data_IF_189132843298
#
_entry.id   IF_189132843298
#
_cell.length_a   1.000
_cell.length_b   1.000
_cell.length_c   1.000
_cell.angle_alpha   90.00
_cell.angle_beta   90.00
_cell.angle_gamma   90.00
#
_symmetry.space_group_name_H-M   'P 1'
#
loop_
_entity.id
_entity.type
_entity.pdbx_description
1 polymer ?
#
# COMPACT_ATOMS: atom_id res chain seq x y z
N UNK A 1 -12.70 -4.03 9.06
CA UNK A 1 -12.28 -4.25 10.46
C UNK A 1 -10.59 -4.38 10.61
N UNK A 2 -9.89 -4.06 11.72
CA UNK A 2 -8.69 -4.34 11.56
C UNK A 2 -8.87 -5.87 12.55
N UNK A 3 -7.66 -6.88 12.29
CA UNK A 3 -8.08 -7.95 12.60
C UNK A 3 -6.32 -8.37 13.36
N UNK A 4 -6.17 -8.37 14.49
CA UNK A 4 -4.98 -8.60 14.91
C UNK A 4 -4.90 -10.15 15.84
N UNK A 5 -5.56 -10.44 16.15
CA UNK A 5 -5.45 -11.97 16.96
C UNK A 5 -6.56 -12.64 17.31
N UNK A 6 -6.50 -14.03 16.69
CA UNK A 6 -7.40 -15.16 16.63
C UNK A 6 -7.21 -16.56 17.66
N UNK A 7 -7.53 -16.36 18.63
CA UNK A 7 -7.55 -17.16 19.98
C UNK A 7 -8.43 -18.66 19.45
N UNK A 8 -7.83 -20.03 19.84
CA UNK A 8 -8.40 -21.16 19.47
C UNK A 8 -8.21 -21.83 20.97
N UNK A 9 -9.28 -22.24 22.06
CA UNK A 9 -9.23 -22.38 23.08
C UNK A 9 -9.90 -23.79 22.33
N UNK A 10 -8.46 -24.90 22.54
CA UNK A 10 -8.98 -26.18 22.27
C UNK A 10 -9.33 -26.80 24.18
N UNK A 11 -10.96 -27.26 24.59
CA UNK A 11 -10.98 -28.28 25.46
C UNK A 11 -10.96 -29.73 25.07
N UNK A 12 -9.83 -30.04 25.25
CA UNK A 12 -10.10 -31.39 25.52
C UNK A 12 -8.44 -32.41 25.39
N UNK A 13 -7.87 -33.52 25.68
CA UNK A 13 -7.32 -34.73 25.99
C UNK A 13 -5.93 -33.56 25.85
N UNK A 14 -6.12 -33.13 24.61
CA UNK A 14 -4.73 -32.58 24.73
C UNK A 14 -4.10 -31.14 24.56
N UNK A 15 -5.06 -30.27 26.07
CA UNK A 15 -4.85 -29.41 26.29
C UNK A 15 -3.90 -28.33 25.37
N UNK A 16 -4.62 -27.12 24.94
CA UNK A 16 -3.42 -25.68 24.39
C UNK A 16 -3.95 -24.88 23.62
N UNK A 17 -3.51 -23.61 23.77
CA UNK A 17 -4.39 -22.16 23.34
C UNK A 17 -3.41 -22.50 21.54
N UNK A 18 -4.40 -22.25 20.32
CA UNK A 18 -3.45 -22.15 19.52
C UNK A 18 -3.78 -20.23 18.88
N UNK A 19 -2.58 -19.65 18.91
CA UNK A 19 -2.66 -18.17 18.90
C UNK A 19 -2.61 -18.11 17.01
N UNK A 20 -3.36 -17.51 16.24
CA UNK A 20 -2.92 -16.97 14.81
C UNK A 20 -2.67 -15.77 15.02
N UNK A 21 -1.47 -15.10 14.49
CA UNK A 21 -1.59 -13.79 14.45
C UNK A 21 -1.86 -13.39 13.11
N UNK A 22 -2.59 -12.09 12.69
CA UNK A 22 -3.30 -11.66 11.97
C UNK A 22 -2.82 -10.18 11.13
N UNK A 23 -2.65 -9.02 12.23
CA UNK A 23 -2.38 -8.17 12.21
C UNK A 23 -2.79 -7.60 10.64
N UNK A 24 -4.00 -7.59 10.58
CA UNK A 24 -4.46 -6.96 9.15
C UNK A 24 -5.49 -6.56 9.00
N UNK A 25 -5.76 -5.82 7.80
CA UNK A 25 -7.12 -5.04 7.53
C UNK A 25 -8.20 -6.20 6.98
N UNK A 26 -9.45 -6.48 7.41
CA UNK A 26 -10.29 -7.17 6.49
C UNK A 26 -10.85 -6.15 6.07
N UNK A 27 -11.64 -6.69 4.72
CA UNK A 27 -12.48 -5.93 3.93
C UNK A 27 -13.97 -6.46 4.06
N UNK A 28 -14.55 -5.45 3.37
CA UNK A 28 -15.98 -6.41 2.95
C UNK A 28 -16.12 -7.44 1.83
N UNK A 29 -16.54 -8.78 2.12
CA UNK A 29 -16.71 -9.88 1.11
C UNK A 29 -17.38 -9.31 -0.17
N UNK A 30 -17.58 -8.08 -0.66
CA UNK A 30 -18.35 -7.24 -1.87
C UNK A 30 -16.98 -7.04 -2.75
N UNK A 31 -15.82 -6.34 -1.79
CA UNK A 31 -14.67 -5.80 -2.36
C UNK A 31 -14.15 -6.98 -2.78
N UNK A 32 -13.99 -7.73 -2.11
CA UNK A 32 -13.06 -9.45 -3.20
C UNK A 32 -13.63 -9.98 -2.29
N UNK A 33 -13.85 -11.28 -3.32
CA UNK A 33 -14.29 -12.60 -3.36
C UNK A 33 -13.78 -13.63 -2.73
N UNK A 34 -12.30 -13.15 -2.66
CA UNK A 34 -11.20 -14.29 -2.19
C UNK A 34 -11.65 -13.75 -0.12
N UNK A 35 -11.95 -15.18 0.30
CA UNK A 35 -11.74 -15.12 1.47
C UNK A 35 -9.84 -14.67 2.03
N UNK A 36 -9.93 -13.88 3.37
CA UNK A 36 -8.58 -13.56 4.12
C UNK A 36 -8.37 -15.35 4.95
N UNK A 37 -7.20 -15.58 4.59
CA UNK A 37 -6.03 -16.26 5.13
C UNK A 37 -5.37 -15.96 6.46
N UNK A 38 -5.58 -16.56 7.14
CA UNK A 38 -3.88 -16.11 8.28
C UNK A 38 -4.13 -17.64 9.11
N UNK A 39 -2.34 -17.03 9.13
CA UNK A 39 -1.49 -19.22 9.20
C UNK A 39 -1.56 -18.82 11.03
N UNK A 40 -1.15 -20.01 11.72
CA UNK A 40 -1.03 -20.00 12.95
C UNK A 40 0.18 -19.89 12.84
N UNK A 41 0.77 -19.22 14.53
CA UNK A 41 2.34 -18.59 14.42
C UNK A 41 3.39 -19.38 14.57
N UNK A 42 3.66 -20.24 13.28
CA UNK A 42 4.54 -21.34 13.06
C UNK A 42 5.52 -21.05 11.93
N UNK A 43 6.92 -21.50 11.97
CA UNK A 43 7.35 -20.77 10.71
C UNK A 43 8.01 -22.53 10.51
N UNK A 44 7.80 -22.14 8.88
CA UNK A 44 7.87 -23.27 7.58
C UNK A 44 8.52 -22.94 6.46
N UNK A 45 9.57 -23.74 6.05
CA UNK A 45 10.48 -23.55 4.87
C UNK A 45 9.59 -23.82 3.97
N UNK A 46 9.24 -23.27 2.18
CA UNK A 46 8.82 -24.08 1.95
C UNK A 46 8.31 -25.40 1.74
N UNK A 47 9.44 -26.34 1.55
CA UNK A 47 9.49 -27.89 2.04
C UNK A 47 9.38 -28.63 3.50
N UNK A 48 9.14 -27.62 4.08
CA UNK A 48 8.63 -28.08 5.43
C UNK A 48 7.01 -27.75 5.53
N UNK A 49 6.47 -27.19 4.75
CA UNK A 49 5.21 -26.37 4.61
C UNK A 49 4.01 -27.74 4.74
N UNK A 50 3.24 -28.19 5.87
CA UNK A 50 2.15 -29.21 5.80
C UNK A 50 1.54 -29.17 4.71
N UNK A 51 1.53 -30.24 3.80
CA UNK A 51 0.42 -31.13 2.95
C UNK A 51 -0.49 -30.27 2.35
N UNK A 52 -1.34 -30.17 3.85
CA UNK A 52 -2.78 -29.48 3.50
C UNK A 52 -2.19 -28.08 3.30
N UNK A 53 -1.91 -27.32 3.78
CA UNK A 53 -1.52 -25.84 3.93
C UNK A 53 -0.44 -25.22 2.80
N UNK A 54 -0.12 -26.17 1.88
CA UNK A 54 0.83 -26.02 0.47
C UNK A 54 -0.24 -25.48 -0.50
N UNK A 55 -1.03 -25.47 -0.80
CA UNK A 55 -2.02 -25.29 -1.84
C UNK A 55 -2.24 -23.45 -1.40
N UNK A 56 -2.77 -23.19 -0.16
CA UNK A 56 -2.99 -22.34 0.55
C UNK A 56 -2.35 -21.07 0.70
N UNK A 57 -0.95 -21.50 0.93
CA UNK A 57 0.30 -20.49 0.82
C UNK A 57 0.58 -20.36 -0.29
N UNK A 58 0.36 -20.88 -1.89
CA UNK A 58 0.98 -20.55 -3.21
C UNK A 58 -0.69 -20.16 -3.39
N UNK A 59 -1.60 -19.88 -2.91
CA UNK A 59 -2.53 -19.17 -3.32
C UNK A 59 -2.64 -17.70 -2.58
N UNK A 60 -2.57 -17.38 -1.54
CA UNK A 60 -1.88 -16.00 -1.04
C UNK A 60 -1.39 -15.32 -1.21
N UNK A 61 -0.07 -16.42 -1.80
CA UNK A 61 1.59 -15.66 -2.70
C UNK A 61 0.78 -15.16 -3.86
N UNK A 62 0.21 -16.16 -4.50
CA UNK A 62 -0.29 -15.35 -6.16
C UNK A 62 -1.39 -14.33 -5.85
N UNK A 63 -2.46 -14.10 -4.90
CA UNK A 63 -3.31 -12.55 -4.57
C UNK A 63 -2.15 -11.56 -4.21
N UNK A 64 -0.89 -11.98 -3.58
CA UNK A 64 -0.57 -10.92 -3.11
C UNK A 64 0.48 -10.08 -4.33
N UNK A 65 0.82 -11.29 -5.06
CA UNK A 65 1.57 -10.93 -6.43
C UNK A 65 0.43 -10.13 -7.68
N UNK A 66 -0.49 -10.66 -7.12
CA UNK A 66 -1.71 -10.33 -8.20
C UNK A 66 -0.94 -10.09 -9.40
N UNK A 67 -1.47 -9.35 -10.88
CA UNK A 67 -2.15 -9.80 -12.29
C UNK A 67 -1.31 -8.93 -12.92
N UNK A 68 -0.34 -7.81 -12.32
CA UNK A 68 0.78 -6.94 -13.23
C UNK A 68 -0.29 -6.18 -14.08
N UNK A 69 -1.68 -5.67 -13.73
CA UNK A 69 -2.12 -5.07 -14.70
C UNK A 69 -3.59 -4.17 -13.55
N UNK A 70 -3.96 -3.36 -14.23
CA UNK A 70 -4.87 -2.29 -13.62
C UNK A 70 -4.72 -0.93 -12.52
N UNK A 71 -5.43 -0.43 -12.20
CA UNK A 71 -5.51 0.62 -11.14
C UNK A 71 -5.17 -0.01 -9.72
N UNK A 72 -4.66 -0.22 -9.11
CA UNK A 72 -4.57 -0.51 -7.49
C UNK A 72 -6.14 0.08 -6.56
N UNK A 73 -6.39 -0.58 -5.60
CA UNK A 73 -7.64 -0.12 -4.94
C UNK A 73 -6.88 -0.05 -3.77
N UNK A 74 -7.95 0.65 -2.62
CA UNK A 74 -7.34 0.97 -1.38
C UNK A 74 -7.35 -0.37 -0.23
N UNK A 75 -8.80 -1.31 -0.68
CA UNK A 75 -8.10 -2.25 -0.08
C UNK A 75 -7.39 -3.58 -0.55
N UNK A 76 -6.56 -3.31 -1.42
CA UNK A 76 -5.74 -4.25 -2.56
C UNK A 76 -4.55 -4.12 -1.37
N UNK A 77 -3.75 -5.35 -1.36
CA UNK A 77 -2.66 -6.13 -0.82
C UNK A 77 -1.65 -6.28 -1.42
N UNK A 78 -1.69 -5.77 -3.11
CA UNK A 78 -0.59 -6.51 -4.25
C UNK A 78 0.69 -5.54 -4.20
N UNK A 79 1.66 -6.59 -3.88
CA UNK A 79 2.74 -6.37 -4.16
C UNK A 79 3.17 -6.07 -5.58
N UNK A 80 3.58 -4.99 -6.07
CA UNK A 80 4.02 -5.21 -7.60
C UNK A 80 5.19 -3.80 -7.83
N UNK A 81 5.69 -4.12 -8.90
CA UNK A 81 6.89 -3.07 -8.98
C UNK A 81 6.74 -2.13 -10.33
N UNK A 82 6.94 -0.77 -10.08
CA UNK A 82 7.63 0.02 -11.16
C UNK A 82 7.91 1.15 -11.03
N UNK A 83 8.36 1.73 -12.30
CA UNK A 83 9.58 2.93 -12.24
C UNK A 83 8.95 3.92 -11.65
N UNK A 84 9.69 4.93 -11.66
CA UNK A 84 9.55 6.05 -10.82
C UNK A 84 9.16 7.46 -11.93
N UNK A 85 8.37 7.01 -12.68
CA UNK A 85 7.03 7.85 -13.74
C UNK A 85 6.04 8.80 -13.33
N UNK A 86 6.08 8.84 -11.81
CA UNK A 86 5.00 9.31 -11.36
C UNK A 86 4.93 10.70 -10.40
N UNK A 87 6.29 11.34 -10.92
CA UNK A 87 6.97 12.17 -9.76
C UNK A 87 6.99 13.77 -10.41
N UNK A 88 6.32 13.61 -12.08
CA UNK A 88 6.43 15.06 -12.53
C UNK A 88 4.97 15.33 -12.58
N UNK A 89 4.33 16.43 -13.42
CA UNK A 89 2.69 16.45 -14.00
C UNK A 89 2.61 17.23 -15.27
N UNK A 90 2.88 16.74 -16.45
CA UNK A 90 3.55 17.15 -17.49
C UNK A 90 1.99 17.46 -17.87
N UNK A 91 0.83 17.10 -17.89
CA UNK A 91 -0.73 17.39 -17.72
C UNK A 91 -1.12 18.83 -17.56
N UNK A 92 -0.26 19.12 -16.42
CA UNK A 92 -0.45 20.67 -15.70
C UNK A 92 0.17 21.55 -16.27
N UNK A 93 1.73 21.14 -16.34
CA UNK A 93 2.32 22.19 -17.24
C UNK A 93 4.15 21.75 -17.20
N UNK A 94 4.45 22.06 -18.67
CA UNK A 94 5.98 21.80 -19.47
C UNK A 94 7.10 21.86 -18.05
N UNK A 95 7.16 22.96 -17.39
CA UNK A 95 7.78 23.11 -16.24
C UNK A 95 7.92 21.98 -14.73
N UNK A 96 6.43 21.71 -15.65
CA UNK A 96 6.30 20.22 -14.14
C UNK A 96 6.83 19.13 -14.62
N UNK A 97 7.40 18.87 -15.74
CA UNK A 97 7.88 17.51 -16.50
C UNK A 97 8.85 17.06 -15.89
N UNK A 98 8.98 15.52 -15.26
CA UNK A 98 10.16 15.17 -14.92
C UNK A 98 10.36 13.89 -15.80
N UNK A 99 12.09 13.89 -15.91
CA UNK A 99 12.54 12.77 -16.79
C UNK A 99 12.08 10.87 -15.88
N UNK A 100 11.62 9.68 -16.14
CA UNK A 100 11.60 8.58 -16.04
C UNK A 100 12.52 8.19 -15.23
N UNK A 101 12.39 7.66 -14.09
CA UNK A 101 13.55 6.61 -13.40
C UNK A 101 13.78 5.22 -13.25
N UNK A 102 14.57 4.32 -13.27
CA UNK A 102 14.48 2.68 -13.38
C UNK A 102 14.71 2.38 -14.66
N UNK A 103 15.10 3.36 -15.61
CA UNK A 103 15.78 2.53 -16.82
C UNK A 103 17.25 2.30 -16.80
N UNK A 104 18.10 1.72 -18.09
CA UNK A 104 19.06 1.32 -18.48
C UNK A 104 20.20 2.82 -18.54
N UNK A 105 18.96 3.96 -19.46
CA UNK A 105 19.72 5.00 -18.85
C UNK A 105 19.54 5.93 -17.87
N UNK A 106 18.94 5.88 -16.81
CA UNK A 106 18.85 6.24 -15.65
C UNK A 106 18.55 5.15 -14.59
N UNK A 107 19.39 4.65 -14.10
CA UNK A 107 19.31 3.34 -13.17
C UNK A 107 18.49 3.94 -11.90
N UNK A 108 17.79 3.34 -10.90
CA UNK A 108 17.00 3.90 -10.07
C UNK A 108 16.55 2.53 -9.07
N UNK A 109 16.36 2.18 -7.85
CA UNK A 109 15.12 0.86 -7.39
C UNK A 109 13.89 1.37 -8.40
N UNK A 110 13.66 0.26 -7.70
CA UNK A 110 11.68 0.04 -8.40
C UNK A 110 10.92 0.80 -7.23
N UNK A 111 9.90 1.22 -7.69
CA UNK A 111 8.76 1.59 -6.58
C UNK A 111 7.58 0.62 -6.62
N UNK A 112 6.47 1.02 -5.39
CA UNK A 112 5.22 0.00 -5.76
C UNK A 112 4.51 0.50 -6.85
N UNK A 113 4.33 -0.32 -7.51
CA UNK A 113 3.32 0.02 -8.94
C UNK A 113 1.83 0.45 -7.89
N UNK A 114 1.91 1.57 -8.55
CA UNK A 114 -0.12 2.15 -8.09
C UNK A 114 -0.92 1.75 -9.55
N UNK A 115 -0.37 1.89 -10.60
CA UNK A 115 -1.46 1.40 -12.32
C UNK A 115 -2.38 2.71 -12.14
N UNK A 116 -2.11 4.02 -11.74
CA UNK A 116 -3.29 5.07 -12.07
C UNK A 116 -2.76 4.95 -14.01
N UNK A 117 -3.95 6.29 -14.54
CA UNK A 117 -3.31 6.32 -15.60
C UNK A 117 -2.21 6.52 -16.18
N UNK A 118 -2.32 7.47 -17.32
CA UNK A 118 -1.19 8.19 -18.10
C UNK A 118 -1.64 9.60 -18.12
N UNK A 119 -0.37 9.89 -18.07
CA UNK A 119 -0.38 11.23 -18.78
C UNK A 119 -0.80 11.24 -20.06
N UNK A 120 -1.65 12.50 -20.41
CA UNK A 120 -2.33 12.83 -21.42
C UNK A 120 -1.16 13.25 -22.46
N UNK A 121 -0.45 14.20 -21.82
CA UNK A 121 1.05 14.73 -22.75
C UNK A 121 1.76 14.13 -22.73
N UNK A 122 2.49 13.19 -21.95
CA UNK A 122 4.12 12.25 -22.05
C UNK A 122 2.87 10.95 -21.67
N UNK A 123 2.56 10.29 -22.08
CA UNK A 123 2.20 8.42 -22.42
C UNK A 123 3.35 7.68 -21.24
N UNK A 124 4.58 7.92 -21.41
CA UNK A 124 5.57 7.23 -20.16
C UNK A 124 5.13 7.79 -18.96
N UNK A 125 4.51 8.71 -18.67
CA UNK A 125 4.70 9.29 -17.22
C UNK A 125 3.48 8.82 -16.89
N UNK A 126 2.87 8.16 -15.35
CA UNK A 126 1.62 8.04 -14.19
C UNK A 126 1.27 9.54 -14.10
N UNK A 127 -0.51 9.61 -13.66
CA UNK A 127 -1.03 10.87 -14.05
C UNK A 127 -0.59 11.00 -12.09
N UNK A 128 -0.85 12.70 -11.51
CA UNK A 128 -0.32 12.42 -10.70
C UNK A 128 -1.97 12.44 -9.85
N UNK A 129 -2.07 12.38 -8.72
CA UNK A 129 -2.99 12.34 -7.34
C UNK A 129 -2.23 12.27 -6.36
N UNK A 130 -3.27 13.00 -5.27
CA UNK A 130 -3.21 13.28 -3.84
C UNK A 130 -3.06 12.11 -2.99
N UNK A 131 -3.63 10.98 -3.37
CA UNK A 131 -3.44 9.84 -2.84
C UNK A 131 -2.79 9.00 -3.38
N UNK A 132 -1.76 8.40 -2.92
CA UNK A 132 -0.62 7.13 -3.51
C UNK A 132 -1.11 6.15 -3.21
N UNK A 133 -1.51 4.97 -4.05
CA UNK A 133 -1.48 3.73 -3.51
C UNK A 133 -0.34 3.16 -2.63
N UNK A 134 -0.76 2.45 -1.48
CA UNK A 134 0.47 1.10 -0.92
C UNK A 134 -0.65 0.17 -0.32
N UNK A 135 -0.32 -1.03 -0.46
CA UNK A 135 -0.32 -2.18 -0.03
C UNK A 135 -1.60 -1.89 1.14
N UNK A 136 -2.51 -2.63 1.60
CA UNK A 136 -3.51 -1.68 2.49
C UNK A 136 -3.05 -2.29 4.10
N UNK A 137 -2.59 -3.17 4.09
CA UNK A 137 -1.41 -3.19 5.78
C UNK A 137 -0.40 -2.80 5.84
N UNK A 138 0.01 -1.80 5.00
CA UNK A 138 1.01 -0.78 4.81
C UNK A 138 0.75 0.52 5.33
N UNK A 139 -0.52 0.74 4.63
CA UNK A 139 -1.36 2.24 4.49
C UNK A 139 -1.36 2.41 6.05
N UNK A 140 -1.19 3.55 6.34
CA UNK A 140 -1.61 4.26 7.65
C UNK A 140 -2.63 4.06 8.25
N UNK A 141 -3.09 4.02 9.63
CA UNK A 141 -4.92 3.31 10.34
C UNK A 141 -5.46 5.09 9.97
N UNK A 142 -6.23 5.12 9.72
CA UNK A 142 -7.50 6.11 9.03
C UNK A 142 -7.53 7.39 10.10
N UNK A 143 -7.40 7.30 11.51
CA UNK A 143 -6.97 7.96 12.58
C UNK A 143 -5.42 8.89 12.63
N UNK A 144 -4.63 7.85 12.37
CA UNK A 144 -3.28 8.24 11.86
C UNK A 144 -3.06 9.12 10.40
N UNK A 145 -3.56 8.98 9.64
CA UNK A 145 -3.92 9.50 8.43
C UNK A 145 -4.37 10.95 8.37
N UNK A 146 -5.58 10.97 9.05
CA UNK A 146 -5.68 12.23 10.01
C UNK A 146 -5.38 13.07 10.74
N UNK A 147 -4.84 12.33 11.58
CA UNK A 147 -3.25 13.04 12.35
C UNK A 147 -2.34 13.83 11.48
N UNK A 148 -2.03 13.15 10.64
CA UNK A 148 -1.13 13.44 9.61
C UNK A 148 -1.03 15.03 8.64
N UNK A 149 -2.37 14.42 7.69
CA UNK A 149 -2.93 15.84 7.27
C UNK A 149 -3.32 17.01 8.32
N UNK A 150 -3.57 16.54 9.03
CA UNK A 150 -3.62 18.06 10.09
C UNK A 150 -2.18 18.94 10.20
N UNK A 151 -1.23 18.05 11.04
CA UNK A 151 0.29 18.55 10.76
C UNK A 151 0.22 19.12 9.97
N UNK A 152 0.24 18.76 8.46
CA UNK A 152 0.61 19.17 7.21
C UNK A 152 -0.06 20.44 7.04
N UNK A 153 -1.42 20.90 7.39
CA UNK A 153 -1.89 21.70 7.35
C UNK A 153 -1.64 22.67 7.90
N UNK A 154 -1.13 22.35 9.35
CA UNK A 154 -0.89 23.00 10.73
C UNK A 154 0.49 23.56 10.14
N UNK A 155 1.60 23.35 9.54
CA UNK A 155 2.63 23.72 8.86
C UNK A 155 2.31 24.54 7.85
N UNK A 156 2.12 24.35 6.62
CA UNK A 156 1.36 25.26 6.29
C UNK A 156 0.76 26.74 6.49
N UNK A 157 0.50 26.67 7.43
CA UNK A 157 -0.02 27.61 8.14
C UNK A 157 0.83 28.64 8.90
N UNK A 158 1.64 27.82 9.52
CA UNK A 158 2.71 28.31 10.73
C UNK A 158 3.60 28.83 9.51
N UNK A 159 4.19 28.21 8.18
CA UNK A 159 4.78 28.63 7.57
C UNK A 159 4.35 30.06 6.83
N UNK A 160 3.27 30.48 6.69
CA UNK A 160 2.58 31.44 5.61
C UNK A 160 2.30 32.22 6.78
N UNK A 161 1.63 32.21 7.86
CA UNK A 161 1.50 33.49 9.22
C UNK A 161 2.22 34.33 8.59
N UNK A 162 3.62 33.89 8.93
CA UNK A 162 4.83 34.73 8.99
C UNK A 162 5.13 35.85 7.84
N UNK A 163 5.13 34.68 7.40
CA UNK A 163 5.12 35.47 5.62
C UNK A 163 4.15 36.99 5.07
N UNK A 164 2.73 36.46 5.72
CA UNK A 164 1.92 37.08 5.38
C UNK A 164 2.26 38.94 6.53
N UNK A 165 2.52 38.27 7.97
CA UNK A 165 3.20 39.75 8.41
C UNK A 165 3.93 40.09 8.39
N UNK A 166 4.95 39.73 7.09
CA UNK A 166 6.55 40.22 7.09
C UNK A 166 6.35 41.36 5.71
N UNK A 167 5.43 40.92 5.28
CA UNK A 167 4.75 41.64 4.33
C UNK A 167 4.11 42.45 3.81
N UNK A 168 2.79 42.96 5.44
CA UNK A 168 2.35 44.10 5.67
C UNK A 168 2.92 45.02 6.48
N UNK A 169 4.14 44.59 6.98
CA UNK A 169 4.59 45.61 7.59
C UNK A 169 5.85 46.38 6.49
N UNK A 170 5.50 46.99 5.44
CA UNK A 170 6.47 47.63 3.91
C UNK A 170 5.22 48.31 3.41
#
# INVERSE_FOLDING_TARGET
MFAENIVIDQKGLFGGTINVTCNSWIHSKFNNKEPRICFIDKSYLPSQTPSGLKSYREKELKILQGVGTGERKTFERIYDYDVYNDLGDPDSSDDLWRPVLGGKERPYPRRCRTGRARSKIDPLSESRSVSVYVPRDDSFSEVKQMSFSAKMFWSLLHALLPRIESSSDK
#
